data_IF_729582459866
#
_entry.id   IF_729582459866
#
_cell.length_a   1.000
_cell.length_b   1.000
_cell.length_c   1.000
_cell.angle_alpha   90.00
_cell.angle_beta   90.00
_cell.angle_gamma   90.00
#
_symmetry.space_group_name_H-M   'P 1'
#
loop_
_entity.id
_entity.type
_entity.pdbx_description
1 polymer ?
#
# COMPACT_ATOMS: atom_id res chain seq x y z
N UNK A 1 13.06 -5.87 31.92
CA UNK A 1 13.04 -7.13 31.19
C UNK A 1 14.74 -6.77 30.97
N UNK A 2 15.78 -7.84 31.38
CA UNK A 2 17.22 -7.61 31.08
C UNK A 2 17.55 -8.37 30.37
N UNK A 3 17.70 -8.41 28.73
CA UNK A 3 18.35 -9.29 27.95
C UNK A 3 19.49 -10.17 27.98
N UNK A 4 19.78 -11.09 27.82
CA UNK A 4 20.90 -11.51 28.26
C UNK A 4 21.75 -11.48 26.65
N UNK A 5 22.94 -11.78 26.43
CA UNK A 5 23.54 -11.65 25.00
C UNK A 5 23.29 -13.18 24.23
N UNK A 6 23.47 -14.39 25.58
CA UNK A 6 22.97 -15.59 25.06
C UNK A 6 21.68 -15.79 24.74
N UNK A 7 20.55 -15.03 25.09
CA UNK A 7 19.62 -15.31 24.30
C UNK A 7 19.17 -14.75 23.10
N UNK A 8 20.29 -14.21 22.20
CA UNK A 8 20.28 -14.03 20.81
C UNK A 8 20.77 -14.77 20.34
N UNK A 9 21.61 -15.78 21.01
CA UNK A 9 22.08 -16.97 19.83
C UNK A 9 21.09 -18.00 20.30
N UNK A 10 20.15 -18.25 20.64
CA UNK A 10 19.29 -19.02 20.58
C UNK A 10 18.74 -19.54 18.97
N UNK A 11 18.75 -20.69 18.92
CA UNK A 11 18.33 -21.43 17.72
C UNK A 11 16.39 -20.88 17.61
N UNK A 12 15.89 -20.82 18.88
CA UNK A 12 14.50 -20.18 19.04
C UNK A 12 14.23 -19.20 18.79
N UNK A 13 14.98 -18.00 19.14
CA UNK A 13 15.55 -16.54 18.79
C UNK A 13 15.24 -16.99 17.46
N UNK A 14 16.32 -16.92 16.64
CA UNK A 14 16.48 -16.91 15.00
C UNK A 14 15.24 -17.78 14.71
N UNK A 15 14.85 -18.65 15.23
CA UNK A 15 13.56 -19.28 14.56
C UNK A 15 12.23 -18.21 14.26
N UNK A 16 12.13 -17.49 15.64
CA UNK A 16 11.06 -16.90 15.99
C UNK A 16 11.23 -15.63 15.12
N UNK A 17 12.51 -14.67 14.42
CA UNK A 17 12.49 -14.13 14.29
C UNK A 17 12.17 -14.12 12.02
N UNK A 18 12.86 -15.65 11.98
CA UNK A 18 12.58 -16.24 10.19
C UNK A 18 10.98 -15.87 10.19
N UNK A 19 10.39 -16.59 11.38
CA UNK A 19 8.96 -16.66 11.08
C UNK A 19 8.10 -15.53 10.96
N UNK A 20 8.83 -14.30 12.01
CA UNK A 20 8.04 -13.03 11.94
C UNK A 20 8.56 -12.53 10.38
N UNK A 21 9.17 -12.48 10.02
CA UNK A 21 9.73 -12.20 8.22
C UNK A 21 8.74 -12.67 7.62
N UNK A 22 8.54 -14.43 7.60
CA UNK A 22 7.93 -14.85 6.56
C UNK A 22 6.54 -14.58 6.88
N UNK A 23 5.59 -14.19 8.41
CA UNK A 23 4.53 -14.34 7.97
C UNK A 23 4.03 -12.85 8.04
N UNK A 24 4.84 -11.92 7.92
CA UNK A 24 4.68 -10.26 6.72
C UNK A 24 4.53 -10.34 5.90
N UNK A 25 5.85 -11.01 4.71
CA UNK A 25 5.76 -11.29 3.80
C UNK A 25 5.02 -11.90 3.06
N UNK A 26 4.59 -12.79 3.48
CA UNK A 26 3.03 -13.66 3.19
C UNK A 26 1.87 -13.05 3.42
N UNK A 27 1.76 -12.25 4.77
CA UNK A 27 0.37 -11.16 4.55
C UNK A 27 0.56 -9.91 3.18
N UNK A 28 1.82 -9.45 3.08
CA UNK A 28 1.75 -8.61 2.17
C UNK A 28 1.49 -9.20 0.73
N UNK A 29 2.14 -10.18 0.69
CA UNK A 29 1.85 -10.64 -0.59
C UNK A 29 0.72 -11.34 -1.15
N UNK A 30 -0.06 -11.58 0.01
CA UNK A 30 -1.19 -12.61 -0.44
C UNK A 30 -2.08 -11.25 -0.24
N UNK A 31 -2.54 -10.04 0.03
CA UNK A 31 -3.45 -8.96 0.05
C UNK A 31 -2.87 -8.55 -1.29
N UNK A 32 -1.82 -8.30 -2.04
CA UNK A 32 -1.11 -8.08 -3.16
C UNK A 32 -1.52 -8.74 -4.06
N UNK A 33 -1.32 -9.90 -3.90
CA UNK A 33 -1.71 -10.95 -5.22
C UNK A 33 -3.68 -10.94 -5.21
N UNK A 34 -4.11 -11.12 -4.01
CA UNK A 34 -5.65 -10.77 -4.06
C UNK A 34 -6.26 -9.58 -4.83
N UNK A 35 -6.12 -8.61 -4.67
CA UNK A 35 -6.21 -7.34 -5.47
C UNK A 35 -5.44 -6.99 -6.75
N UNK A 36 -4.22 -7.29 -6.81
CA UNK A 36 -3.46 -7.28 -8.30
C UNK A 36 -4.87 -8.53 -9.12
N UNK A 37 -4.00 -9.61 -8.93
CA UNK A 37 -4.91 -10.61 -9.69
C UNK A 37 -6.59 -10.84 -9.75
N UNK A 38 -7.06 -10.31 -8.54
CA UNK A 38 -8.72 -9.89 -8.74
C UNK A 38 -9.17 -9.04 -9.96
N UNK A 39 -8.20 -7.91 -9.85
CA UNK A 39 -8.97 -7.10 -10.38
C UNK A 39 -8.50 -7.11 -12.14
N UNK A 40 -7.32 -7.75 -12.22
CA UNK A 40 -6.88 -8.20 -13.22
C UNK A 40 -7.73 -9.22 -14.36
N UNK A 41 -8.25 -10.15 -13.20
CA UNK A 41 -9.80 -11.39 -13.57
C UNK A 41 -11.00 -10.51 -13.80
N UNK A 42 -11.29 -9.84 -12.62
CA UNK A 42 -12.42 -8.68 -13.22
C UNK A 42 -12.46 -7.88 -14.69
N UNK A 43 -11.54 -7.18 -14.64
CA UNK A 43 -11.29 -6.91 -15.67
C UNK A 43 -11.44 -7.38 -17.10
N UNK A 44 -10.89 -8.51 -16.77
CA UNK A 44 -10.45 -9.67 -18.20
C UNK A 44 -12.25 -10.40 -18.89
N UNK A 45 -12.87 -10.02 -17.59
CA UNK A 45 -14.63 -10.90 -17.64
C UNK A 45 -15.31 -9.93 -18.58
N UNK A 46 -14.75 -8.38 -17.43
CA UNK A 46 -15.89 -7.29 -18.15
C UNK A 46 -15.20 -7.16 -19.35
N UNK A 47 -14.27 -7.61 -20.20
CA UNK A 47 -13.72 -6.26 -21.18
C UNK A 47 -14.19 -5.55 -22.31
N UNK A 48 -15.31 -6.52 -22.81
CA UNK A 48 -16.35 -6.23 -23.86
C UNK A 48 -16.96 -4.84 -23.59
N UNK A 49 -17.09 -4.56 -22.44
CA UNK A 49 -17.67 -3.53 -21.40
C UNK A 49 -16.94 -2.32 -21.34
N UNK A 50 -15.72 -2.46 -20.99
CA UNK A 50 -14.57 -1.38 -20.33
C UNK A 50 -13.80 -1.01 -21.41
N UNK A 51 -13.40 -1.47 -22.74
CA UNK A 51 -12.57 -1.53 -23.34
C UNK A 51 -12.48 0.18 -23.90
N UNK A 52 -13.06 0.76 -23.98
CA UNK A 52 -13.55 1.64 -24.70
C UNK A 52 -12.97 3.18 -23.36
N UNK A 53 -12.89 2.46 -22.18
CA UNK A 53 -12.60 3.32 -21.14
C UNK A 53 -10.59 3.11 -21.08
N UNK A 54 -10.19 2.06 -21.70
CA UNK A 54 -8.92 1.94 -21.95
C UNK A 54 -8.18 3.60 -22.07
N UNK A 55 -6.98 4.10 -21.36
CA UNK A 55 -6.14 5.09 -21.43
C UNK A 55 -5.26 5.00 -22.71
N UNK A 56 -4.62 3.80 -22.67
CA UNK A 56 -3.30 3.40 -23.27
C UNK A 56 -4.04 3.21 -24.67
N UNK A 57 -3.64 3.04 -26.04
CA UNK A 57 -3.50 2.19 -27.12
C UNK A 57 -2.71 0.82 -27.42
N UNK A 58 -1.91 1.20 -26.71
CA UNK A 58 -1.04 -0.12 -26.53
C UNK A 58 -1.45 -0.79 -25.48
N UNK A 59 -1.32 -2.75 -25.58
CA UNK A 59 -1.35 -2.99 -24.94
C UNK A 59 -0.13 -3.92 -24.14
N UNK A 60 -0.19 -3.69 -22.72
CA UNK A 60 1.63 -4.32 -21.72
C UNK A 60 1.31 -5.61 -22.32
N UNK A 61 2.82 -6.12 -22.96
CA UNK A 61 3.48 -6.82 -23.32
C UNK A 61 3.15 -8.23 -21.72
N UNK A 62 3.81 -9.52 -21.88
CA UNK A 62 4.24 -10.64 -20.96
C UNK A 62 5.54 -9.83 -19.96
N UNK A 63 6.72 -9.46 -20.91
CA UNK A 63 7.90 -8.67 -20.20
C UNK A 63 7.63 -7.72 -19.54
N UNK A 64 6.44 -6.51 -19.47
CA UNK A 64 6.09 -5.60 -18.94
C UNK A 64 5.35 -6.10 -17.39
N UNK A 65 4.54 -7.10 -17.40
CA UNK A 65 3.95 -7.55 -16.64
C UNK A 65 4.77 -8.75 -15.60
N UNK A 66 5.85 -9.06 -16.01
CA UNK A 66 6.75 -9.76 -15.00
C UNK A 66 7.81 -8.70 -14.63
N UNK A 67 8.24 -7.30 -15.39
CA UNK A 67 8.83 -6.43 -14.74
C UNK A 67 8.25 -5.65 -13.44
N UNK A 68 6.60 -5.85 -13.90
CA UNK A 68 5.87 -5.27 -12.74
C UNK A 68 5.84 -6.04 -11.88
N UNK A 69 5.51 -7.52 -12.03
CA UNK A 69 5.17 -8.24 -10.48
C UNK A 69 6.50 -8.61 -9.94
N UNK A 70 7.71 -8.44 -10.21
CA UNK A 70 8.97 -8.50 -10.11
C UNK A 70 9.57 -7.32 -9.07
N UNK A 71 9.34 -6.06 -9.60
CA UNK A 71 9.46 -4.74 -8.87
C UNK A 71 8.29 -5.01 -7.16
N UNK A 72 7.11 -4.81 -7.88
CA UNK A 72 6.51 -5.15 -6.77
C UNK A 72 6.58 -6.50 -5.85
N UNK A 73 7.52 -7.14 -6.07
CA UNK A 73 8.01 -8.23 -4.90
C UNK A 73 9.02 -7.78 -4.23
N UNK A 74 9.54 -7.25 -5.00
CA UNK A 74 11.30 -6.02 -4.03
C UNK A 74 10.29 -5.07 -2.98
N UNK A 75 9.11 -4.52 -3.58
CA UNK A 75 7.94 -3.49 -2.86
C UNK A 75 7.55 -4.31 -1.45
N UNK A 76 7.74 -5.61 -1.65
CA UNK A 76 6.93 -6.47 -0.72
C UNK A 76 7.61 -6.29 0.16
N UNK A 77 8.94 -6.83 0.30
CA UNK A 77 9.80 -7.05 1.09
C UNK A 77 10.33 -6.23 2.04
N UNK A 78 10.51 -4.75 1.13
CA UNK A 78 10.78 -3.41 1.82
C UNK A 78 9.57 -2.96 2.93
N UNK A 79 7.54 -2.89 2.25
CA UNK A 79 7.26 -2.90 3.00
C UNK A 79 7.16 -4.45 4.16
N UNK A 80 7.46 -5.29 3.80
CA UNK A 80 7.07 -6.54 5.56
C UNK A 80 8.23 -6.05 6.21
N UNK A 81 9.25 -5.36 6.04
CA UNK A 81 9.91 -4.85 7.12
C UNK A 81 9.99 -3.79 7.80
N UNK A 82 8.50 -2.92 7.42
CA UNK A 82 7.87 -1.73 7.94
C UNK A 82 6.53 -2.49 9.02
N UNK A 83 6.06 -3.62 8.23
CA UNK A 83 5.40 -4.29 9.23
C UNK A 83 5.81 -4.55 10.05
N UNK A 84 6.60 -5.38 10.04
CA UNK A 84 7.88 -5.41 11.26
C UNK A 84 7.72 -4.89 12.37
N UNK A 85 8.33 -3.69 12.27
CA UNK A 85 8.37 -2.60 13.10
C UNK A 85 6.85 -2.20 13.50
N UNK A 86 5.57 -2.08 12.66
CA UNK A 86 4.94 -1.89 12.94
C UNK A 86 4.37 -3.16 14.07
N UNK A 87 4.32 -4.47 13.92
CA UNK A 87 4.30 -5.26 14.94
C UNK A 87 4.36 -5.28 16.21
N UNK A 88 6.13 -5.17 15.95
CA UNK A 88 6.74 -4.75 17.03
C UNK A 88 6.50 -3.98 18.00
N UNK A 89 6.14 -2.31 17.56
CA UNK A 89 5.38 -1.18 18.36
C UNK A 89 3.79 -1.70 18.55
N UNK A 90 3.32 -2.56 18.20
CA UNK A 90 1.70 -3.50 18.96
C UNK A 90 2.41 -4.44 20.37
N UNK A 91 3.89 -5.22 19.56
CA UNK A 91 3.72 -5.86 20.97
C UNK A 91 4.42 -4.83 22.45
N UNK A 92 5.24 -3.64 22.15
CA UNK A 92 5.66 -2.64 22.71
C UNK A 92 4.47 -2.40 23.51
N UNK A 93 3.10 -2.18 22.55
CA UNK A 93 2.30 -1.17 23.71
C UNK A 93 2.07 -0.30 22.78
N UNK A 94 2.78 0.22 21.80
CA UNK A 94 2.54 1.95 21.94
C UNK A 94 1.40 2.02 20.36
N UNK A 95 0.68 0.76 20.10
CA UNK A 95 -0.53 1.34 19.40
C UNK A 95 -1.47 0.04 19.78
N UNK A 96 -2.08 0.63 21.23
CA UNK A 96 -3.06 0.38 21.67
C UNK A 96 -4.24 0.03 20.76
N UNK A 97 -4.92 -1.34 20.65
CA UNK A 97 -5.82 -2.06 19.92
C UNK A 97 -7.11 -1.93 20.68
N UNK A 98 -8.76 -2.00 20.32
CA UNK A 98 -9.80 -2.16 20.92
C UNK A 98 -10.07 -3.31 21.17
N UNK A 99 -10.34 -3.44 21.94
CA UNK A 99 -11.21 -4.63 22.70
C UNK A 99 -12.87 -4.59 22.56
N UNK A 100 -13.31 -5.72 22.03
CA UNK A 100 -14.73 -5.91 22.32
C UNK A 100 -15.42 -5.79 20.82
N UNK A 101 -16.72 -5.56 20.74
CA UNK A 101 -17.48 -5.43 19.70
C UNK A 101 -17.05 -3.58 19.07
N UNK A 102 -16.87 -3.18 17.42
CA UNK A 102 -16.20 -2.09 17.16
C UNK A 102 -17.39 -0.65 17.32
N UNK A 103 -17.12 0.28 17.97
CA UNK A 103 -17.59 1.51 18.42
C UNK A 103 -18.13 2.38 17.20
N UNK A 104 -19.08 2.38 16.62
CA UNK A 104 -19.11 2.52 15.18
C UNK A 104 -18.85 3.43 14.92
N UNK A 105 -18.73 4.67 15.49
CA UNK A 105 -18.62 6.16 15.60
C UNK A 105 -17.36 6.24 15.60
N UNK A 106 -16.45 5.49 16.15
CA UNK A 106 -14.82 5.72 16.51
C UNK A 106 -14.50 4.79 15.02
N UNK A 107 -14.94 3.60 14.83
CA UNK A 107 -14.64 3.16 13.61
C UNK A 107 -14.96 4.15 12.53
N UNK A 108 -15.83 4.87 12.03
CA UNK A 108 -16.11 5.45 10.77
C UNK A 108 -14.80 6.73 11.11
N UNK A 109 -14.61 7.40 12.11
CA UNK A 109 -13.84 8.22 12.25
C UNK A 109 -12.20 8.20 11.87
N UNK A 110 -11.63 6.68 12.54
CA UNK A 110 -10.58 6.25 12.57
C UNK A 110 -10.62 5.94 11.08
N UNK A 111 -11.06 5.46 10.31
CA UNK A 111 -11.00 5.31 8.73
C UNK A 111 -10.98 6.36 8.14
N UNK A 112 -11.81 7.74 8.24
CA UNK A 112 -11.71 8.89 7.66
C UNK A 112 -10.42 9.48 7.51
N UNK A 113 -9.74 9.51 9.23
CA UNK A 113 -8.88 10.12 9.80
C UNK A 113 -7.88 9.26 8.72
N UNK A 114 -7.55 7.98 8.62
CA UNK A 114 -6.71 7.19 8.05
C UNK A 114 -6.23 7.01 6.87
N UNK A 115 -7.81 7.47 6.21
CA UNK A 115 -7.65 7.83 4.45
C UNK A 115 -7.10 9.42 4.58
N UNK A 116 -7.70 10.25 5.29
CA UNK A 116 -7.56 11.81 4.82
C UNK A 116 -5.29 12.22 5.05
N UNK A 117 -5.29 11.44 6.45
CA UNK A 117 -3.97 11.55 6.70
C UNK A 117 -2.93 10.66 5.33
N UNK A 118 -3.16 9.44 5.54
CA UNK A 118 -2.65 8.95 4.12
C UNK A 118 -2.56 9.89 2.51
N UNK A 119 -3.70 10.30 1.91
CA UNK A 119 -3.76 10.64 0.87
C UNK A 119 -3.22 11.85 1.15
N UNK A 120 -3.72 13.10 2.26
CA UNK A 120 -2.44 14.26 2.19
C UNK A 120 -1.03 13.79 2.20
N UNK A 121 -0.61 12.83 2.91
CA UNK A 121 0.93 11.92 3.06
C UNK A 121 1.30 12.19 1.24
N UNK A 122 0.58 11.31 0.87
CA UNK A 122 0.84 10.54 -0.58
C UNK A 122 0.64 11.68 -1.22
N UNK A 123 0.03 12.78 -1.23
CA UNK A 123 -0.03 13.52 -2.31
C UNK A 123 1.53 14.52 -2.56
N UNK A 124 1.62 15.06 -1.20
CA UNK A 124 2.61 15.95 -0.99
C UNK A 124 4.35 14.81 -1.17
N UNK A 125 3.65 14.04 -0.69
CA UNK A 125 5.24 12.93 -0.48
C UNK A 125 5.21 12.42 -3.00
N UNK A 126 4.06 11.93 -3.23
CA UNK A 126 4.28 12.17 -4.80
C UNK A 126 5.31 13.34 -5.43
N UNK A 127 4.30 14.54 -4.76
CA UNK A 127 4.78 15.40 -5.64
C UNK A 127 6.35 16.02 -5.43
N UNK A 128 6.69 15.72 -3.80
CA UNK A 128 8.35 16.05 -3.88
C UNK A 128 8.90 15.12 -4.88
N UNK A 129 8.25 13.86 -4.90
CA UNK A 129 9.33 12.96 -5.86
C UNK A 129 9.21 13.06 -7.33
N UNK A 130 8.79 13.75 -7.65
CA UNK A 130 8.34 14.40 -8.87
C UNK A 130 9.63 15.55 -8.97
N UNK A 131 10.28 16.50 -7.89
CA UNK A 131 11.79 17.01 -8.03
C UNK A 131 12.54 16.31 -9.03
N UNK A 132 13.70 17.37 -9.64
CA UNK A 132 14.32 16.42 -10.84
C UNK A 132 15.24 15.80 -9.96
N UNK A 133 15.50 15.85 -8.81
CA UNK A 133 16.80 15.05 -7.72
C UNK A 133 16.09 13.94 -7.51
N UNK A 134 15.11 14.14 -6.71
CA UNK A 134 14.28 13.02 -6.06
C UNK A 134 13.48 11.97 -7.40
N UNK A 135 12.88 12.56 -8.48
CA UNK A 135 12.45 12.02 -9.41
C UNK A 135 13.17 10.61 -9.96
N UNK A 136 14.63 11.04 -10.53
CA UNK A 136 15.82 10.12 -10.83
C UNK A 136 16.10 9.07 -10.08
N UNK A 137 16.03 9.11 -8.49
CA UNK A 137 16.76 8.47 -7.88
C UNK A 137 15.27 7.38 -7.15
N UNK A 138 14.42 8.23 -6.94
CA UNK A 138 13.59 7.09 -6.43
C UNK A 138 12.13 6.97 -6.97
N UNK A 139 11.79 7.63 -7.88
CA UNK A 139 10.52 7.65 -8.26
C UNK A 139 10.38 7.25 -10.33
N UNK A 140 11.93 7.61 -10.99
CA UNK A 140 11.85 7.21 -12.09
C UNK A 140 11.74 5.83 -12.69
N UNK A 141 11.47 4.28 -11.31
CA UNK A 141 11.35 3.67 -11.55
C UNK A 141 10.15 2.85 -11.60
N UNK A 142 9.37 3.52 -11.10
CA UNK A 142 7.69 3.73 -11.06
C UNK A 142 6.96 4.07 -12.25
N UNK A 143 7.99 4.89 -12.94
CA UNK A 143 6.98 5.74 -14.57
C UNK A 143 8.11 4.85 -15.36
N UNK A 144 8.35 3.42 -15.30
CA UNK A 144 9.15 2.69 -16.49
C UNK A 144 7.79 2.21 -17.41
N UNK A 145 6.66 1.50 -16.54
CA UNK A 145 5.74 1.25 -16.79
C UNK A 145 4.64 2.00 -17.68
N UNK A 146 4.50 2.62 -19.01
CA UNK A 146 4.08 3.27 -19.83
C UNK A 146 2.47 3.06 -19.86
N UNK A 147 2.43 1.88 -19.90
CA UNK A 147 1.22 1.29 -19.97
C UNK A 147 1.02 0.17 -18.73
N UNK A 148 0.91 0.98 -18.03
CA UNK A 148 0.45 -0.43 -16.35
C UNK A 148 -0.68 -1.40 -16.43
N UNK A 149 -0.11 -2.13 -15.83
CA UNK A 149 -1.54 -3.02 -15.45
C UNK A 149 -1.38 -3.48 -13.75
N UNK A 150 -2.92 -3.81 -13.59
CA UNK A 150 -2.81 -3.89 -11.84
C UNK A 150 -1.57 -4.56 -11.39
N UNK A 151 -0.63 -5.30 -11.82
CA UNK A 151 0.59 -5.89 -11.10
C UNK A 151 1.45 -4.93 -11.04
N UNK A 152 1.39 -3.90 -11.28
CA UNK A 152 2.55 -2.52 -11.09
C UNK A 152 1.64 -1.57 -10.19
N UNK A 153 0.73 -2.06 -9.45
CA UNK A 153 0.71 -1.82 -8.09
C UNK A 153 1.02 -1.46 -7.07
N UNK A 154 2.64 -2.27 -6.99
CA UNK A 154 3.58 -2.00 -6.25
C UNK A 154 4.62 -1.76 -6.53
N UNK A 155 5.27 -1.58 -7.72
CA UNK A 155 6.57 -1.39 -8.95
C UNK A 155 6.89 0.09 -8.30
N UNK A 156 7.12 0.14 -7.35
CA UNK A 156 7.70 0.88 -6.70
C UNK A 156 9.54 1.05 -6.89
N UNK A 157 10.34 2.37 -7.01
CA UNK A 157 11.90 1.92 -6.30
C UNK A 157 11.93 1.74 -4.81
N UNK A 158 12.71 1.19 -4.25
CA UNK A 158 12.85 0.63 -2.86
C UNK A 158 12.91 1.97 -1.90
N UNK A 159 13.34 3.12 -2.24
CA UNK A 159 13.22 4.48 -1.48
C UNK A 159 12.27 5.06 -1.61
N UNK A 160 11.37 5.11 -2.61
CA UNK A 160 9.71 5.17 -3.05
C UNK A 160 8.71 4.09 -1.82
N UNK A 161 9.18 3.17 -1.87
CA UNK A 161 8.49 2.26 -0.77
C UNK A 161 8.60 2.37 0.55
N UNK A 162 10.32 3.05 1.05
CA UNK A 162 9.82 3.45 2.13
C UNK A 162 9.03 4.28 3.07
N UNK A 163 9.53 5.20 1.44
CA UNK A 163 8.62 6.98 2.21
C UNK A 163 7.09 6.70 1.96
N UNK A 164 6.54 5.73 1.08
CA UNK A 164 5.08 5.06 1.13
C UNK A 164 5.18 4.46 2.60
N UNK A 165 5.58 3.26 2.84
CA UNK A 165 5.17 2.42 4.42
C UNK A 165 5.29 3.33 5.49
N UNK A 166 6.62 3.59 5.58
CA UNK A 166 6.92 4.53 6.59
C UNK A 166 5.59 5.40 7.46
N UNK A 167 5.17 5.75 6.85
CA UNK A 167 4.29 6.53 6.90
C UNK A 167 2.99 5.84 7.68
N UNK A 168 2.83 4.84 7.58
CA UNK A 168 1.63 4.39 8.05
C UNK A 168 1.75 3.78 9.66
N UNK A 169 2.72 3.17 10.25
CA UNK A 169 3.29 3.65 11.74
C UNK A 169 3.12 4.66 12.01
N UNK A 170 3.22 5.57 11.75
CA UNK A 170 3.57 6.78 12.38
C UNK A 170 2.05 7.54 12.36
N UNK A 171 1.38 7.56 11.42
CA UNK A 171 0.12 7.78 11.59
C UNK A 171 -1.12 6.60 12.59
N UNK A 172 -0.26 5.68 12.41
CA UNK A 172 -0.81 5.03 13.75
C UNK A 172 -1.24 5.04 15.03
N UNK A 173 0.12 5.72 15.64
CA UNK A 173 0.51 6.07 16.68
C UNK A 173 -0.59 8.02 16.96
N UNK A 174 0.02 8.45 15.92
CA UNK A 174 -1.17 9.82 16.15
C UNK A 174 -2.54 9.42 16.60
N UNK A 175 -3.08 8.25 15.39
CA UNK A 175 -4.47 7.89 15.59
C UNK A 175 -5.01 7.36 17.74
N UNK A 176 -3.80 6.33 17.86
CA UNK A 176 -3.27 5.57 18.96
C UNK A 176 -3.51 6.17 19.66
N UNK A 177 -2.93 7.71 20.00
CA UNK A 177 -2.78 8.63 20.86
C UNK A 177 -4.29 9.78 21.54
N UNK A 178 -5.15 9.14 20.35
CA UNK A 178 -6.36 9.94 20.65
C UNK A 178 -7.34 8.61 21.00
N UNK A 179 -7.45 7.73 20.61
CA UNK A 179 -7.99 6.35 21.25
C UNK A 179 -7.54 5.34 20.35
N UNK A 180 -7.78 4.15 21.25
CA UNK A 180 -7.29 2.58 21.01
C UNK A 180 -8.10 2.64 19.43
N UNK A 181 -7.11 1.67 18.96
CA UNK A 181 -7.72 1.45 17.36
C UNK A 181 -8.15 0.37 17.22
N UNK A 182 -9.19 0.52 16.60
CA UNK A 182 -10.31 -0.24 15.99
C UNK A 182 -9.59 -1.53 15.02
N UNK A 183 -9.54 -2.69 15.26
CA UNK A 183 -9.21 -3.15 14.02
C UNK A 183 -9.94 -3.50 13.01
N UNK A 184 -11.10 -3.19 13.27
CA UNK A 184 -11.77 -2.70 11.96
C UNK A 184 -11.14 -2.24 10.84
N UNK A 185 -11.07 -0.72 11.82
CA UNK A 185 -10.60 0.33 10.87
C UNK A 185 -9.34 0.32 9.76
N UNK A 186 -8.08 -0.42 11.09
CA UNK A 186 -7.07 -0.94 10.04
C UNK A 186 -7.40 -1.91 8.66
N UNK A 187 -8.23 -2.41 9.11
CA UNK A 187 -8.20 -3.86 7.94
C UNK A 187 -9.25 -2.84 7.17
N UNK A 188 -9.96 -2.13 7.26
CA UNK A 188 -10.49 -1.51 6.58
C UNK A 188 -9.58 -0.56 5.26
N UNK A 189 -8.97 0.09 5.68
CA UNK A 189 -8.12 0.88 5.58
C UNK A 189 -6.74 0.71 4.77
N UNK A 190 -6.46 -0.54 5.12
CA UNK A 190 -5.65 -1.31 4.40
C UNK A 190 -5.61 -1.58 3.18
N UNK A 191 -7.36 -2.67 3.32
CA UNK A 191 -7.78 -3.05 1.90
C UNK A 191 -8.42 -2.22 0.88
N UNK A 192 -8.64 -0.75 1.25
CA UNK A 192 -9.37 0.33 0.87
C UNK A 192 -7.40 1.00 0.07
N UNK A 193 -6.24 1.10 0.69
CA UNK A 193 -5.04 1.21 0.00
C UNK A 193 -4.85 0.83 -1.48
N UNK A 194 -4.70 -0.67 -0.89
CA UNK A 194 -4.65 -1.45 -2.01
C UNK A 194 -5.55 -1.31 -3.01
N UNK A 195 -6.44 -1.49 -2.61
CA UNK A 195 -7.69 -1.10 -4.07
C UNK A 195 -7.58 -0.21 -4.57
N UNK A 196 -7.52 0.92 -4.67
CA UNK A 196 -7.02 2.46 -5.04
C UNK A 196 -5.73 2.20 -5.56
N UNK A 197 -4.94 1.53 -5.29
CA UNK A 197 -3.91 1.82 -6.18
C UNK A 197 -3.67 0.04 -7.25
N UNK A 198 -4.50 -0.94 -7.03
CA UNK A 198 -4.50 -1.56 -8.05
C UNK A 198 -5.38 -0.95 -9.11
N UNK A 199 -6.94 -0.54 -8.87
CA UNK A 199 -7.12 0.85 -9.73
C UNK A 199 -6.87 1.60 -10.51
N UNK A 200 -5.47 2.31 -10.12
CA UNK A 200 -5.08 3.63 -10.24
C UNK A 200 -3.65 3.02 -11.51
N UNK A 201 -3.69 1.54 -11.27
CA UNK A 201 -2.28 1.11 -12.39
C UNK A 201 -2.86 0.29 -13.29
N UNK A 202 -4.73 -0.13 -13.22
CA UNK A 202 -4.99 -1.13 -14.19
C UNK A 202 -5.26 -0.67 -15.70
N UNK A 203 -4.87 0.86 -16.05
CA UNK A 203 -4.99 1.66 -17.23
C UNK A 203 -6.33 1.53 -17.58
N UNK A 204 -7.43 1.36 -17.27
CA UNK A 204 -8.67 1.94 -17.14
C UNK A 204 -9.10 3.01 -16.66
N UNK A 205 -9.85 3.78 -17.54
CA UNK A 205 -10.53 5.31 -16.41
C UNK A 205 -11.78 5.09 -16.40
N UNK A 206 -12.15 4.72 -14.71
CA UNK A 206 -13.19 4.58 -14.09
C UNK A 206 -13.93 5.97 -14.31
N UNK A 207 -13.36 7.07 -13.66
CA UNK A 207 -14.40 8.09 -13.98
C UNK A 207 -15.44 8.24 -15.01
N UNK A 208 -16.45 9.32 -14.77
CA UNK A 208 -17.34 9.66 -15.89
C UNK A 208 -16.65 10.55 -16.36
N UNK A 209 -17.17 10.38 -17.89
CA UNK A 209 -16.56 11.85 -18.98
C UNK A 209 -17.18 13.04 -18.65
N UNK A 210 -15.80 13.71 -18.04
CA UNK A 210 -15.78 15.40 -17.48
C UNK A 210 -15.67 15.07 -16.00
N UNK A 211 -15.19 14.42 -15.21
CA UNK A 211 -14.87 13.80 -14.10
C UNK A 211 -13.43 15.16 -13.61
N UNK A 212 -13.14 15.25 -14.45
CA UNK A 212 -11.78 16.49 -14.61
C UNK A 212 -12.25 17.52 -14.95
N UNK A 213 -13.47 17.75 -15.35
CA UNK A 213 -14.16 19.58 -16.17
C UNK A 213 -14.95 20.22 -15.20
N UNK A 214 -15.07 19.56 -13.47
CA UNK A 214 -16.03 20.19 -12.88
C UNK A 214 -14.67 21.70 -12.19
N UNK A 215 -15.18 22.40 -11.35
CA UNK A 215 -14.51 23.49 -10.15
C UNK A 215 -13.93 22.36 -9.12
N UNK A 216 -14.93 21.43 -8.61
CA UNK A 216 -14.38 20.85 -7.81
C UNK A 216 -13.20 19.66 -7.87
N UNK A 217 -13.43 19.22 -8.71
CA UNK A 217 -12.36 17.91 -9.61
C UNK A 217 -11.41 18.13 -10.77
N UNK A 218 -11.04 19.60 -11.46
CA UNK A 218 -10.51 20.00 -12.43
C UNK A 218 -9.33 19.99 -11.74
N UNK A 219 -8.55 20.13 -10.80
CA UNK A 219 -7.54 19.96 -10.06
C UNK A 219 -6.23 18.83 -10.15
N UNK A 220 -7.55 17.48 -10.09
CA UNK A 220 -7.03 16.03 -10.50
C UNK A 220 -6.13 15.77 -11.47
N UNK A 221 -5.88 17.03 -12.17
CA UNK A 221 -5.17 16.45 -13.49
C UNK A 221 -3.64 17.55 -14.00
#
# INVERSE_FOLDING_TARGET
MEFAMDDFLTPQFWFGIANSIRWAVQIEFTRYLIAAAGLTILYALINRWIEHRRIQRNKATIADRWREFRRSFETILVFSLVNLLTFAMLQAGWLPIADGAPVLGILIAQVVAMVIMHDTWFYWMHRALHLKALFRRAHATHHVSRTPTSWAAYSFAPIEAVFESIYVPAMFILIANIAPMQPWAIFIFLGHQIARNVIGHSGFELAWSGFTRSPLTGWLT
#
